data_IF_114233775120
#
_entry.id   IF_114233775120
#
_cell.length_a   1.000
_cell.length_b   1.000
_cell.length_c   1.000
_cell.angle_alpha   90.00
_cell.angle_beta   90.00
_cell.angle_gamma   90.00
#
_symmetry.space_group_name_H-M   'P 1'
#
loop_
_entity.id
_entity.type
_entity.pdbx_description
1 polymer ?
#
# COMPACT_ATOMS: atom_id res chain seq x y z
N UNK A 1 -29.17 15.20 -7.57
CA UNK A 1 -28.28 15.95 -6.36
C UNK A 1 -28.40 15.07 -4.96
N UNK A 2 -27.28 14.80 -4.45
CA UNK A 2 -27.68 13.96 -3.34
C UNK A 2 -27.76 12.30 -3.54
N UNK A 3 -27.20 11.14 -3.42
CA UNK A 3 -26.32 11.01 -1.76
C UNK A 3 -24.78 10.09 -2.06
N UNK A 4 -23.59 10.73 -2.39
CA UNK A 4 -22.72 10.01 -2.30
C UNK A 4 -22.24 9.89 -0.71
N UNK A 5 -22.77 8.78 -0.09
CA UNK A 5 -22.70 8.70 1.27
C UNK A 5 -21.01 7.78 0.79
N UNK A 6 -20.12 8.97 1.85
CA UNK A 6 -19.03 9.11 1.52
C UNK A 6 -18.89 8.68 3.48
N UNK A 7 -19.74 8.05 3.43
CA UNK A 7 -19.44 7.87 5.10
C UNK A 7 -19.00 6.34 5.37
N UNK A 8 -17.62 6.36 5.60
CA UNK A 8 -16.57 5.41 6.14
C UNK A 8 -15.61 5.16 6.56
N UNK A 9 -15.71 6.59 7.16
CA UNK A 9 -14.44 7.35 8.45
C UNK A 9 -14.31 6.04 9.32
N UNK A 10 -12.89 5.07 9.57
CA UNK A 10 -12.33 5.02 10.60
C UNK A 10 -12.62 3.86 11.47
N UNK A 11 -12.98 3.01 10.99
CA UNK A 11 -13.55 1.76 11.97
C UNK A 11 -12.70 0.30 11.13
N UNK A 12 -11.42 0.39 10.94
CA UNK A 12 -10.94 -1.21 10.70
C UNK A 12 -10.93 -1.17 8.93
N UNK A 13 -10.16 -0.74 8.50
CA UNK A 13 -9.74 -0.42 6.94
C UNK A 13 -9.43 -2.31 6.60
N UNK A 14 -10.16 -2.65 5.79
CA UNK A 14 -9.94 -4.00 5.07
C UNK A 14 -8.62 -4.29 4.71
N UNK A 15 -7.84 -4.91 4.91
CA UNK A 15 -6.43 -5.01 3.72
C UNK A 15 -6.62 -4.62 2.33
N UNK A 16 -7.77 -5.53 1.71
CA UNK A 16 -7.95 -4.92 0.29
C UNK A 16 -8.11 -3.83 -0.22
N UNK A 17 -8.70 -3.27 1.07
CA UNK A 17 -9.23 -1.58 0.57
C UNK A 17 -7.92 -0.51 0.68
N UNK A 18 -7.11 -0.93 1.93
CA UNK A 18 -5.76 -0.32 1.58
C UNK A 18 -4.70 -1.13 1.60
N UNK A 19 -4.63 -1.63 0.44
CA UNK A 19 -3.45 -2.07 -0.34
C UNK A 19 -4.00 -2.11 -1.57
N UNK A 20 -5.65 -1.50 -2.25
CA UNK A 20 -5.92 -1.05 -3.48
C UNK A 20 -5.60 0.24 -3.41
N UNK A 21 -5.64 1.17 -2.18
CA UNK A 21 -5.15 2.77 -1.93
C UNK A 21 -3.65 2.94 -2.48
N UNK A 22 -3.19 2.12 -1.56
CA UNK A 22 -1.96 2.09 -1.53
C UNK A 22 -1.37 1.62 -2.91
N UNK A 23 -1.48 1.06 -3.70
CA UNK A 23 -1.95 0.29 -4.70
C UNK A 23 -1.58 1.92 -6.13
N UNK A 24 -2.58 2.47 -5.85
CA UNK A 24 -3.02 3.81 -7.27
C UNK A 24 -2.27 5.15 -6.87
N UNK A 25 -1.95 5.24 -5.18
CA UNK A 25 -0.73 5.49 -4.67
C UNK A 25 1.06 6.12 -5.54
N UNK A 26 1.18 4.26 -5.60
CA UNK A 26 2.16 3.77 -6.26
C UNK A 26 1.97 4.34 -7.56
N UNK A 27 1.02 3.48 -8.03
CA UNK A 27 0.97 4.02 -10.05
C UNK A 27 1.02 5.52 -9.91
N UNK A 28 1.06 6.30 -9.26
CA UNK A 28 0.78 7.72 -9.68
C UNK A 28 2.31 8.41 -9.42
N UNK A 29 3.16 7.84 -7.99
CA UNK A 29 4.20 8.10 -7.63
C UNK A 29 4.91 7.51 -8.98
N UNK A 30 4.87 6.18 -9.61
CA UNK A 30 5.90 6.05 -11.48
C UNK A 30 5.49 6.75 -11.74
N UNK A 31 4.50 7.15 -12.48
CA UNK A 31 3.80 7.44 -13.76
C UNK A 31 4.71 9.54 -13.25
N UNK A 32 5.25 10.12 -11.95
CA UNK A 32 5.74 11.57 -12.17
C UNK A 32 7.38 10.96 -11.92
N UNK A 33 8.00 9.77 -11.68
CA UNK A 33 9.43 9.42 -11.48
C UNK A 33 9.48 9.39 -12.83
N UNK A 34 9.30 8.59 -13.63
CA UNK A 34 9.34 8.21 -15.06
C UNK A 34 9.26 9.76 -15.82
N UNK A 35 8.97 10.27 -15.99
CA UNK A 35 8.94 12.12 -15.52
C UNK A 35 10.13 12.47 -15.79
N UNK A 36 11.07 12.40 -14.39
CA UNK A 36 12.02 13.16 -14.29
C UNK A 36 13.18 11.53 -14.12
N UNK A 37 13.96 11.39 -15.58
CA UNK A 37 14.63 10.45 -16.06
C UNK A 37 15.54 10.33 -14.74
N UNK A 38 15.80 8.98 -14.16
CA UNK A 38 16.43 8.59 -12.80
C UNK A 38 16.56 7.33 -13.10
N UNK A 39 17.34 6.74 -13.46
CA UNK A 39 18.08 5.22 -13.45
C UNK A 39 18.05 4.72 -11.98
N UNK A 40 16.66 4.19 -11.49
CA UNK A 40 17.22 3.64 -10.01
C UNK A 40 16.47 2.19 -10.15
N UNK A 41 17.56 1.69 -10.68
CA UNK A 41 17.37 -0.22 -10.64
C UNK A 41 16.46 -0.68 -9.01
N UNK A 42 17.58 -0.49 -7.94
CA UNK A 42 17.12 -0.82 -6.87
C UNK A 42 15.60 -0.39 -6.47
N UNK A 43 15.66 0.27 -7.15
CA UNK A 43 13.48 1.29 -6.44
C UNK A 43 13.11 0.61 -7.51
N UNK A 44 13.52 0.70 -8.43
CA UNK A 44 12.17 -0.45 -9.45
C UNK A 44 11.88 -2.04 -9.39
N UNK A 45 13.35 -2.88 -8.74
CA UNK A 45 12.59 -3.79 -8.35
C UNK A 45 11.86 -4.07 -6.70
N UNK A 46 12.17 -3.04 -5.44
CA UNK A 46 11.54 -3.16 -4.69
C UNK A 46 9.98 -2.69 -4.93
N UNK A 47 9.76 -1.40 -5.86
CA UNK A 47 8.33 -1.19 -6.57
C UNK A 47 7.38 -2.12 -7.09
N UNK A 48 8.49 -3.30 -7.73
CA UNK A 48 7.48 -4.29 -8.77
C UNK A 48 7.21 -5.08 -7.33
N UNK A 49 8.09 -5.61 -6.55
CA UNK A 49 7.29 -7.00 -5.14
C UNK A 49 6.73 -5.97 -4.09
N UNK A 50 6.56 -4.72 -3.96
CA UNK A 50 5.28 -3.72 -3.21
C UNK A 50 4.20 -4.09 -4.23
N UNK A 51 4.17 -3.75 -5.29
CA UNK A 51 2.92 -4.02 -5.95
C UNK A 51 2.43 -5.40 -6.27
N UNK A 52 3.33 -6.55 -6.36
CA UNK A 52 3.24 -7.96 -6.55
C UNK A 52 1.96 -8.48 -5.29
N UNK A 53 2.98 -7.95 -3.93
CA UNK A 53 2.33 -7.77 -2.75
C UNK A 53 0.96 -7.23 -2.35
N UNK A 54 0.83 -6.04 -2.75
CA UNK A 54 -0.43 -5.40 -2.66
C UNK A 54 -1.65 -5.63 -3.94
N UNK A 55 -0.98 -6.61 -5.43
CA UNK A 55 -2.55 -7.01 -6.00
C UNK A 55 -3.18 -8.11 -5.62
N UNK A 56 -1.64 -8.84 -4.70
CA UNK A 56 -1.89 -9.96 -3.88
C UNK A 56 -3.22 -10.06 -3.11
N UNK A 57 -2.73 -9.05 -2.14
CA UNK A 57 -3.71 -9.03 -1.25
C UNK A 57 -5.00 -8.19 -1.19
N UNK A 58 -5.12 -7.42 -2.22
CA UNK A 58 -6.45 -7.15 -3.13
C UNK A 58 -7.47 -8.05 -3.40
N UNK A 59 -6.64 -8.82 -4.30
CA UNK A 59 -7.38 -10.31 -4.68
C UNK A 59 -8.07 -11.34 -3.86
N UNK A 60 -7.29 -11.40 -2.87
CA UNK A 60 -7.32 -12.90 -1.52
C UNK A 60 -7.74 -12.21 -0.27
N UNK A 61 -7.87 -10.58 -0.32
CA UNK A 61 -8.80 -10.24 0.85
C UNK A 61 -8.76 -10.56 2.28
N UNK A 62 -7.50 -10.85 2.79
CA UNK A 62 -7.31 -11.80 4.25
C UNK A 62 -8.28 -10.80 4.91
N UNK A 63 -8.52 -11.58 6.02
CA UNK A 63 -9.20 -10.89 6.85
C UNK A 63 -8.19 -10.23 7.85
N UNK A 64 -8.99 -8.85 8.56
CA UNK A 64 -7.71 -7.63 9.15
C UNK A 64 -7.19 -8.53 10.20
N UNK A 65 -7.41 -9.57 11.12
CA UNK A 65 -6.87 -10.47 11.98
C UNK A 65 -5.68 -11.29 11.20
N UNK A 66 -6.06 -12.17 9.95
CA UNK A 66 -5.27 -13.06 9.28
C UNK A 66 -3.83 -11.95 8.82
N UNK A 67 -4.04 -10.52 7.95
CA UNK A 67 -3.17 -10.07 7.79
C UNK A 67 -1.93 -9.99 7.66
N UNK A 68 -1.70 -10.06 9.14
CA UNK A 68 0.16 -10.45 9.11
C UNK A 68 0.44 -11.66 9.31
N UNK A 69 -0.14 -12.78 9.94
CA UNK A 69 -0.02 -13.94 9.19
C UNK A 69 -0.29 -14.72 7.53
N UNK A 70 -1.25 -13.47 6.63
CA UNK A 70 -0.69 -13.88 5.50
C UNK A 70 0.37 -13.12 4.69
N UNK A 71 0.80 -12.15 5.50
CA UNK A 71 1.81 -11.69 5.08
C UNK A 71 3.35 -12.20 5.13
N UNK A 72 3.46 -12.95 6.04
CA UNK A 72 4.46 -13.91 6.58
C UNK A 72 4.36 -15.02 5.80
N UNK A 73 3.17 -15.49 5.39
CA UNK A 73 3.28 -16.76 4.40
C UNK A 73 3.86 -16.20 3.43
N UNK A 74 3.65 -14.75 2.46
CA UNK A 74 3.85 -14.73 1.16
C UNK A 74 5.56 -14.37 1.25
N UNK A 75 5.89 -13.87 2.49
CA UNK A 75 7.51 -13.82 2.83
C UNK A 75 8.30 -15.24 2.70
N UNK A 76 7.86 -16.24 3.61
CA UNK A 76 8.03 -17.82 3.34
C UNK A 76 8.38 -18.20 2.25
N UNK A 77 7.12 -18.10 1.17
CA UNK A 77 7.24 -18.62 -0.08
C UNK A 77 7.91 -18.10 -0.91
N UNK A 78 8.81 -16.96 -1.06
CA UNK A 78 9.88 -16.16 -1.51
C UNK A 78 11.15 -16.83 -0.92
N UNK A 79 11.38 -18.15 -0.35
CA UNK A 79 12.48 -18.70 0.10
C UNK A 79 13.55 -17.86 -0.21
N UNK A 80 14.72 -17.81 -0.53
CA UNK A 80 16.40 -17.44 -0.18
C UNK A 80 15.95 -15.48 -1.21
N UNK A 81 14.90 -15.36 -1.60
CA UNK A 81 14.27 -13.80 -2.11
C UNK A 81 14.35 -13.29 -0.58
N UNK A 82 13.57 -13.72 0.57
CA UNK A 82 12.63 -13.24 1.65
C UNK A 82 12.83 -11.70 2.15
N UNK A 83 14.22 -11.83 2.35
CA UNK A 83 14.90 -10.82 3.05
C UNK A 83 13.97 -9.48 2.73
N UNK A 84 14.20 -9.26 1.54
CA UNK A 84 13.63 -7.83 0.18
C UNK A 84 11.65 -8.26 0.35
N UNK A 85 11.15 -9.04 0.75
CA UNK A 85 10.16 -9.22 0.51
C UNK A 85 9.44 -9.05 2.31
N UNK A 86 10.47 -9.44 3.15
CA UNK A 86 10.09 -9.24 4.36
C UNK A 86 9.82 -7.72 4.82
N UNK A 87 10.89 -7.14 3.95
CA UNK A 87 11.23 -5.61 4.62
C UNK A 87 9.75 -5.02 3.79
N UNK A 88 9.48 -5.50 3.06
CA UNK A 88 8.23 -4.34 1.93
C UNK A 88 6.74 -5.16 3.26
N UNK A 89 6.86 -6.52 3.57
CA UNK A 89 5.69 -6.79 4.01
C UNK A 89 5.57 -6.00 5.23
N UNK A 90 6.59 -5.92 6.11
CA UNK A 90 6.66 -5.49 7.25
C UNK A 90 6.24 -3.94 7.10
N UNK A 91 6.68 -2.99 6.17
CA UNK A 91 6.66 -1.45 5.63
C UNK A 91 5.15 -1.28 5.08
N UNK A 92 4.20 -2.32 5.08
CA UNK A 92 2.98 -2.45 4.32
C UNK A 92 2.20 -2.44 5.36
N UNK A 93 2.68 -3.68 6.39
CA UNK A 93 1.55 -4.10 7.75
C UNK A 93 1.70 -2.80 8.63
N UNK A 94 2.74 -1.74 8.59
CA UNK A 94 2.99 -0.45 9.94
C UNK A 94 2.18 0.66 9.00
N UNK A 95 1.77 0.53 7.63
CA UNK A 95 1.36 1.44 6.94
C UNK A 95 0.08 1.46 6.70
N UNK A 96 -0.44 0.05 7.23
CA UNK A 96 -2.27 -0.17 6.94
C UNK A 96 -2.48 -0.49 8.84
N UNK A 97 -1.89 -0.78 9.59
CA UNK A 97 -1.81 -0.45 11.25
C UNK A 97 -1.99 1.11 11.61
N UNK A 98 -0.90 1.82 10.85
CA UNK A 98 -1.29 3.13 11.35
C UNK A 98 -2.62 4.14 10.62
N UNK A 99 -2.84 3.20 9.67
CA UNK A 99 -4.04 4.17 8.89
C UNK A 99 -5.51 3.62 9.40
N UNK A 100 -5.40 2.33 10.27
CA UNK A 100 -6.62 2.02 11.08
C UNK A 100 -6.48 2.96 12.45
N UNK A 101 -5.03 3.31 13.13
CA UNK A 101 -5.26 3.75 14.17
C UNK A 101 -5.71 5.31 14.38
N UNK A 102 -5.37 5.85 12.94
CA UNK A 102 -5.55 7.35 12.47
C UNK A 102 -6.28 7.64 11.28
N UNK A 103 -7.50 8.18 11.19
CA UNK A 103 -8.64 8.15 10.41
C UNK A 103 -8.23 9.39 9.82
N UNK A 104 -7.00 10.41 10.13
CA UNK A 104 -6.68 11.52 9.31
C UNK A 104 -5.77 10.44 8.43
N UNK A 105 -5.04 9.34 8.39
CA UNK A 105 -4.11 8.71 7.27
C UNK A 105 -4.95 8.16 6.54
N UNK A 106 -6.46 7.16 6.54
CA UNK A 106 -6.87 6.80 5.74
C UNK A 106 -7.50 7.71 4.77
N UNK A 107 -8.11 8.93 5.58
CA UNK A 107 -8.59 10.04 4.23
C UNK A 107 -7.58 10.77 3.12
N UNK A 108 -6.18 10.79 3.95
CA UNK A 108 -5.26 11.51 3.47
C UNK A 108 -4.63 10.25 2.01
N UNK A 109 -5.14 9.02 2.15
CA UNK A 109 -4.89 7.83 1.24
C UNK A 109 -5.65 7.66 0.53
N UNK A 110 -7.36 8.48 0.99
CA UNK A 110 -8.36 8.52 -0.02
C UNK A 110 -8.53 9.65 -1.12
N UNK A 111 -7.77 10.13 -0.92
CA UNK A 111 -7.25 11.46 -1.46
C UNK A 111 -6.33 11.22 -2.29
N UNK A 112 -5.68 10.30 -1.96
CA UNK A 112 -4.12 9.60 -3.81
C UNK A 112 -3.31 9.56 -3.01
N UNK A 113 -2.68 10.37 -1.64
CA UNK A 113 -1.51 10.38 -1.12
C UNK A 113 -1.04 11.40 -2.12
N UNK A 114 -1.71 12.74 -1.89
CA UNK A 114 -0.85 14.10 -2.04
C UNK A 114 -0.03 14.57 -1.42
N UNK A 115 1.46 14.24 -2.26
CA UNK A 115 2.68 15.01 -1.54
C UNK A 115 2.97 16.21 -1.24
N UNK A 116 3.03 16.98 -0.28
CA UNK A 116 3.27 18.24 0.54
C UNK A 116 4.26 19.34 -0.49
N UNK A 117 5.51 18.43 -1.12
CA UNK A 117 6.27 18.32 -2.04
C UNK A 117 6.82 19.16 -3.31
N UNK A 118 4.96 19.48 -3.41
CA UNK A 118 4.40 20.22 -4.73
C UNK A 118 4.67 21.47 -4.98
N UNK A 119 4.85 21.95 -3.72
CA UNK A 119 4.43 24.04 -3.68
C UNK A 119 6.40 24.52 -3.25
N UNK A 120 6.73 24.28 -4.80
CA UNK A 120 7.71 24.94 -4.87
C UNK A 120 8.09 25.33 -6.46
#
# INVERSE_FOLDING_TARGET
MSSRDRSGSGAGARPAEFCGRLLAAVAASEGRQKRRKRDTTPDAIGAALKRGLLERAVREDPAPEDFEAWLLERCLEAGRGGGAVRAIALGIFEEWRLARASPALGRWLAEGAPSDDAAG
#
